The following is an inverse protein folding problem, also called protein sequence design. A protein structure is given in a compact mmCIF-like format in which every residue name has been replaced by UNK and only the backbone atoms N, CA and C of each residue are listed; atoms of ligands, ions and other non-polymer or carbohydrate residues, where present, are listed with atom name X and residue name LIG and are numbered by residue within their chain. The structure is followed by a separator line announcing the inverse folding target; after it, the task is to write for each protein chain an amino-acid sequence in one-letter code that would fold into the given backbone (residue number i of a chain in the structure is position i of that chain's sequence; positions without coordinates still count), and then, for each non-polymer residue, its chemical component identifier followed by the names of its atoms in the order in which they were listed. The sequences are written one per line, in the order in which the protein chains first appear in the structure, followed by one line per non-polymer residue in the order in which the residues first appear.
data_IF_450814401449
#
_entry.id   IF_450814401449
#
_cell.length_a   1.000
_cell.length_b   1.000
_cell.length_c   1.000
_cell.angle_alpha   90.00
_cell.angle_beta   90.00
_cell.angle_gamma   90.00
#
_symmetry.space_group_name_H-M   'P 1'
#
loop_
_entity.id
_entity.type
_entity.pdbx_description
1 polymer ?
#
# COMPACT_ATOMS: atom_id res chain seq x y z
N UNK A 1 -7.32 -0.72 37.27
CA UNK A 1 -7.47 -0.44 36.14
C UNK A 1 -8.05 -0.54 34.66
N UNK A 2 -9.05 -0.07 34.13
CA UNK A 2 -10.10 -0.47 33.30
C UNK A 2 -9.40 0.12 32.25
N UNK A 3 -8.67 -1.24 31.17
CA UNK A 3 -8.17 -1.25 29.76
C UNK A 3 -9.12 -0.38 28.34
N UNK A 4 -8.52 0.81 28.17
CA UNK A 4 -8.32 1.56 27.35
C UNK A 4 -8.82 0.72 25.67
N UNK A 5 -9.94 0.33 25.09
CA UNK A 5 -10.44 -0.01 24.05
C UNK A 5 -9.52 -0.26 22.61
N UNK A 6 -9.19 -0.42 21.97
CA UNK A 6 -8.01 -0.64 20.79
C UNK A 6 -9.24 0.31 19.96
N UNK A 7 -7.89 1.20 19.49
CA UNK A 7 -8.18 2.26 18.10
C UNK A 7 -8.85 1.13 17.25
N UNK A 8 -9.65 1.84 16.37
CA UNK A 8 -10.31 1.23 15.01
C UNK A 8 -8.89 1.13 14.04
N UNK A 9 -8.07 2.04 14.41
CA UNK A 9 -6.23 1.85 13.25
C UNK A 9 -5.95 0.02 13.99
N UNK A 10 -5.79 -0.08 15.38
CA UNK A 10 -5.33 -1.09 16.13
C UNK A 10 -5.79 -2.28 15.56
N UNK A 11 -6.99 -2.31 15.78
CA UNK A 11 -7.97 -3.17 15.37
C UNK A 11 -7.75 -3.55 13.62
N UNK A 12 -7.96 -2.60 12.87
CA UNK A 12 -7.79 -2.76 11.68
C UNK A 12 -6.37 -3.22 11.25
N UNK A 13 -5.48 -3.32 12.15
CA UNK A 13 -4.10 -3.69 11.74
C UNK A 13 -4.20 -5.28 11.94
N UNK A 14 -4.49 -5.64 13.31
CA UNK A 14 -4.96 -7.02 13.28
C UNK A 14 -5.99 -7.91 12.05
N UNK A 15 -6.77 -7.34 12.05
CA UNK A 15 -7.53 -7.99 10.35
C UNK A 15 -6.32 -7.69 9.47
N UNK A 16 -5.52 -6.89 9.18
CA UNK A 16 -4.67 -6.90 7.44
C UNK A 16 -3.41 -7.41 8.09
N UNK A 17 -2.60 -8.06 9.18
CA UNK A 17 -2.00 -8.72 9.52
C UNK A 17 -2.21 -9.86 9.07
N UNK A 18 -3.53 -10.16 9.40
CA UNK A 18 -3.97 -11.74 9.63
C UNK A 18 -4.40 -12.23 8.07
N UNK A 19 -4.98 -11.15 7.31
CA UNK A 19 -5.23 -11.35 6.06
C UNK A 19 -3.89 -11.81 5.14
N UNK A 20 -2.84 -10.62 5.13
CA UNK A 20 -1.65 -10.98 5.33
C UNK A 20 -0.87 -12.66 4.87
N UNK A 21 -1.15 -12.58 6.41
CA UNK A 21 -0.38 -14.23 7.27
C UNK A 21 -0.95 -15.29 6.29
N UNK A 22 -2.00 -15.36 5.97
CA UNK A 22 -3.21 -16.32 4.90
C UNK A 22 -2.25 -16.29 3.87
N UNK A 23 -2.26 -15.04 3.45
CA UNK A 23 -1.81 -15.12 1.81
C UNK A 23 -0.01 -15.03 1.48
N UNK A 24 0.80 -15.12 2.61
CA UNK A 24 2.18 -15.68 2.75
C UNK A 24 2.16 -16.57 3.88
N UNK A 25 1.38 -17.78 4.00
CA UNK A 25 2.28 -18.67 5.07
C UNK A 25 4.03 -18.83 5.57
N UNK A 26 4.47 -18.21 6.88
CA UNK A 26 5.38 -18.36 7.06
C UNK A 26 6.18 -17.44 6.00
N UNK A 27 5.38 -16.14 5.95
CA UNK A 27 6.54 -15.65 5.20
C UNK A 27 6.52 -16.18 3.93
N UNK A 28 6.45 -17.24 3.54
CA UNK A 28 6.54 -17.61 1.60
C UNK A 28 5.37 -16.60 0.67
N UNK A 29 6.03 -15.96 -0.18
CA UNK A 29 5.38 -15.37 -1.42
C UNK A 29 5.31 -15.82 -2.11
N UNK A 30 3.82 -16.35 -3.06
CA UNK A 30 4.21 -16.61 -4.18
C UNK A 30 4.84 -15.83 -5.55
N UNK A 31 5.00 -16.65 -6.77
CA UNK A 31 5.81 -15.56 -7.85
C UNK A 31 4.82 -14.78 -8.72
N UNK A 32 4.49 -13.28 -8.40
CA UNK A 32 3.89 -13.24 -9.43
C UNK A 32 4.16 -12.96 -10.90
N UNK A 33 5.07 -13.21 -11.47
CA UNK A 33 5.19 -13.39 -13.29
C UNK A 33 4.55 -14.40 -13.23
N UNK A 34 3.77 -14.82 -14.11
CA UNK A 34 3.56 -15.50 -15.41
C UNK A 34 3.75 -15.38 -16.97
N UNK A 35 3.81 -16.98 -17.52
CA UNK A 35 4.30 -16.72 -19.18
C UNK A 35 2.85 -17.00 -19.50
N UNK A 36 2.70 -16.19 -20.58
CA UNK A 36 1.21 -16.53 -21.28
C UNK A 36 1.36 -17.81 -22.26
N UNK A 37 0.67 -18.57 -23.47
CA UNK A 37 1.09 -19.44 -24.33
C UNK A 37 1.74 -19.08 -25.65
N UNK A 38 1.86 -17.66 -25.49
CA UNK A 38 2.90 -17.00 -26.27
C UNK A 38 4.10 -16.32 -25.79
N UNK A 39 4.69 -16.99 -24.84
CA UNK A 39 6.07 -16.64 -24.06
C UNK A 39 6.07 -15.15 -23.63
N UNK A 40 5.17 -14.09 -23.41
CA UNK A 40 5.15 -13.17 -23.01
C UNK A 40 5.00 -12.99 -21.36
N UNK A 41 6.44 -12.86 -20.67
CA UNK A 41 6.27 -12.45 -19.07
C UNK A 41 5.42 -11.11 -18.27
N UNK A 42 4.29 -11.64 -17.67
CA UNK A 42 3.35 -10.70 -17.44
C UNK A 42 3.47 -10.65 -15.77
N UNK A 43 3.40 -9.38 -14.82
CA UNK A 43 2.96 -9.42 -13.71
C UNK A 43 1.20 -9.84 -13.13
N UNK A 44 1.00 -10.62 -12.55
CA UNK A 44 -0.14 -11.24 -11.73
C UNK A 44 -0.68 -10.46 -10.56
N UNK A 45 -1.32 -9.70 -10.33
CA UNK A 45 -1.94 -9.23 -8.92
C UNK A 45 -2.17 -10.25 -8.72
N UNK A 46 -2.33 -10.07 -7.00
CA UNK A 46 -3.16 -11.09 -6.09
C UNK A 46 -4.44 -10.66 -5.47
N UNK A 47 -5.42 -10.06 -6.63
CA UNK A 47 -7.17 -9.64 -6.42
C UNK A 47 -7.61 -10.38 -5.03
N UNK A 48 -7.15 -11.54 -4.81
CA UNK A 48 -7.90 -11.79 -4.11
C UNK A 48 -7.54 -11.76 -2.71
N UNK A 49 -6.05 -11.64 -2.39
CA UNK A 49 -5.48 -10.42 -1.41
C UNK A 49 -6.08 -8.95 -1.31
N UNK A 50 -6.11 -8.48 -2.13
CA UNK A 50 -6.62 -7.49 -2.47
C UNK A 50 -7.66 -6.76 -1.72
N UNK A 51 -9.02 -8.08 -2.05
CA UNK A 51 -10.11 -7.55 -2.14
C UNK A 51 -10.47 -8.15 -0.56
N UNK A 52 -9.42 -8.91 0.23
CA UNK A 52 -9.90 -9.33 1.08
C UNK A 52 -9.37 -7.86 2.28
N UNK A 53 -8.32 -7.38 1.84
CA UNK A 53 -7.70 -6.74 2.49
C UNK A 53 -8.94 -5.28 2.63
N UNK A 54 -9.44 -4.92 1.56
CA UNK A 54 -10.59 -3.32 1.43
C UNK A 54 -11.77 -4.46 1.93
N UNK A 55 -12.14 -5.51 2.41
CA UNK A 55 -12.64 -5.34 2.81
C UNK A 55 -12.94 -5.52 4.75
N UNK A 56 -11.50 -5.27 5.16
CA UNK A 56 -11.43 -4.85 6.83
C UNK A 56 -12.02 -3.33 6.88
N UNK A 57 -11.32 -2.55 6.16
CA UNK A 57 -11.94 -0.84 6.42
C UNK A 57 -14.02 -0.86 6.52
N UNK A 58 -14.47 -1.57 5.26
CA UNK A 58 -15.68 -1.87 5.27
C UNK A 58 -16.64 -2.76 6.29
N UNK A 59 -15.95 -3.68 6.83
CA UNK A 59 -16.28 -4.64 8.33
C UNK A 59 -16.13 -3.58 9.13
N UNK A 60 -14.98 -2.56 9.41
CA UNK A 60 -15.12 -2.00 10.75
C UNK A 60 -15.82 -0.92 10.80
N UNK A 61 -16.61 -0.44 9.42
CA UNK A 61 -16.97 1.19 9.39
C UNK A 61 -16.33 2.13 9.61
N UNK A 62 -15.17 1.85 9.30
CA UNK A 62 -13.84 2.42 9.26
C UNK A 62 -13.94 4.08 8.64
N UNK A 63 -13.98 4.97 9.02
CA UNK A 63 -14.15 6.25 8.53
C UNK A 63 -12.94 7.12 7.85
N UNK A 64 -13.17 7.69 6.78
CA UNK A 64 -11.70 8.17 6.18
C UNK A 64 -10.59 8.59 6.96
N UNK A 65 -10.99 9.20 8.19
CA UNK A 65 -10.41 9.97 8.74
C UNK A 65 -9.59 8.80 9.27
N UNK A 66 -9.69 7.72 10.11
CA UNK A 66 -9.18 6.79 10.42
C UNK A 66 -8.19 6.36 9.72
N UNK A 67 -7.59 6.66 8.56
CA UNK A 67 -6.54 5.83 7.64
C UNK A 67 -6.87 4.86 7.14
N UNK A 68 -7.73 3.91 7.82
CA UNK A 68 -7.41 2.55 7.85
C UNK A 68 -8.20 2.10 6.01
N UNK A 69 -8.76 3.05 5.32
CA UNK A 69 -9.02 2.75 3.76
C UNK A 69 -7.74 2.96 3.03
N UNK A 70 -7.34 4.05 3.57
CA UNK A 70 -5.80 3.73 2.71
C UNK A 70 -4.83 2.61 2.63
N UNK A 71 -5.31 2.59 3.81
CA UNK A 71 -3.50 1.48 4.97
C UNK A 71 -3.86 0.11 3.94
N UNK A 72 -4.79 -0.10 3.88
CA UNK A 72 -5.29 -1.24 3.48
C UNK A 72 -4.70 -1.35 1.84
N UNK A 73 -4.75 -0.30 0.88
CA UNK A 73 -4.29 -0.38 -0.15
C UNK A 73 -2.78 -0.51 -0.15
N UNK A 74 -2.28 0.13 0.91
CA UNK A 74 -0.55 -0.18 1.14
C UNK A 74 0.30 -0.84 1.58
N UNK A 75 -0.94 -1.65 2.78
CA UNK A 75 -0.31 -2.79 2.88
C UNK A 75 -0.19 -4.35 1.87
N UNK A 76 -0.89 -3.95 1.14
CA UNK A 76 -1.31 -4.89 -0.57
C UNK A 76 -0.19 -4.44 -1.45
N UNK A 77 0.06 -3.08 -1.51
CA UNK A 77 1.24 -2.84 -2.25
C UNK A 77 2.47 -3.31 -1.66
N UNK A 78 2.95 -3.12 -0.65
CA UNK A 78 4.23 -3.65 0.51
C UNK A 78 3.76 -5.08 -0.18
N UNK A 79 2.76 -6.58 0.47
CA UNK A 79 2.53 -7.61 -0.24
C UNK A 79 3.47 -7.68 -1.17
N UNK A 80 2.49 -6.92 -2.49
CA UNK A 80 3.37 -7.05 -3.73
C UNK A 80 4.80 -7.04 -3.99
N UNK A 81 5.28 -5.94 -3.53
CA UNK A 81 6.53 -5.75 -4.06
C UNK A 81 7.60 -7.31 -3.45
N UNK A 82 6.58 -7.68 -1.87
CA UNK A 82 7.65 -8.90 -1.37
C UNK A 82 6.91 -9.74 -2.23
N UNK A 83 5.91 -9.69 -2.77
CA UNK A 83 5.54 -11.14 -3.68
C UNK A 83 6.76 -11.33 -5.27
N UNK A 84 6.92 -9.43 -5.48
CA UNK A 84 8.17 -9.63 -6.49
C UNK A 84 9.26 -9.49 -6.24
N UNK A 85 9.66 -10.61 -5.40
CA UNK A 85 10.70 -11.07 -4.47
C UNK A 85 11.97 -9.99 -3.73
N UNK A 86 11.36 -8.77 -3.63
CA UNK A 86 12.20 -7.96 -2.88
C UNK A 86 11.93 -7.99 -1.34
N UNK A 87 13.51 -7.56 -0.45
CA UNK A 87 13.95 -7.98 0.97
C UNK A 87 12.74 -7.54 1.82
N UNK A 88 12.18 -8.50 2.50
CA UNK A 88 10.35 -8.29 3.48
C UNK A 88 10.79 -6.94 4.24
N UNK A 89 12.18 -7.01 4.69
CA UNK A 89 12.30 -5.87 5.64
C UNK A 89 12.86 -4.72 5.39
N UNK A 90 13.46 -4.35 4.01
CA UNK A 90 13.49 -3.05 3.08
C UNK A 90 12.08 -2.79 2.48
N UNK A 91 11.44 -3.03 2.28
CA UNK A 91 9.37 -2.62 1.87
C UNK A 91 8.73 -2.36 3.48
N UNK A 92 8.64 -1.35 2.92
CA UNK A 92 7.44 -0.39 4.16
C UNK A 92 6.30 -0.39 3.57
N UNK A 93 5.29 -0.42 4.33
CA UNK A 93 5.33 -0.66 5.64
C UNK A 93 5.35 -2.77 5.86
N UNK A 94 6.44 -2.55 6.74
CA UNK A 94 6.79 -4.08 7.43
C UNK A 94 5.36 -5.30 7.64
N UNK A 95 5.54 -6.20 7.15
CA UNK A 95 4.24 -7.20 7.70
C UNK A 95 4.04 -7.32 8.88
N UNK A 96 5.12 -7.27 9.57
CA UNK A 96 5.14 -7.22 11.18
C UNK A 96 5.55 -5.76 12.05
N UNK A 97 5.17 -5.46 12.47
CA UNK A 97 5.84 -4.38 13.68
C UNK A 97 6.80 -4.77 14.05
N UNK A 98 7.99 -3.56 13.74
CA UNK A 98 7.77 -1.97 13.20
C UNK A 98 7.55 -2.07 12.18
N UNK A 99 6.52 -1.22 11.93
CA UNK A 99 6.27 -1.10 10.26
C UNK A 99 7.15 -0.42 9.81
N UNK A 100 8.29 0.42 10.17
CA UNK A 100 9.32 1.31 9.57
C UNK A 100 10.67 1.03 10.43
N UNK A 101 11.51 0.16 9.89
CA UNK A 101 12.49 -0.58 10.56
C UNK A 101 13.38 -0.71 9.17
N UNK A 102 14.81 0.23 9.78
CA UNK A 102 15.91 0.03 8.98
C UNK A 102 16.54 -1.45 8.44
N UNK A 103 16.75 -1.98 7.40
CA UNK A 103 17.31 -3.18 7.20
C UNK A 103 18.37 -3.64 8.22
N UNK A 104 19.55 -2.66 8.66
CA UNK A 104 20.92 -3.24 9.07
C UNK A 104 20.22 -3.63 10.74
N UNK A 105 19.04 -2.81 11.46
CA UNK A 105 18.31 -3.11 12.38
C UNK A 105 17.79 -4.52 12.60
N UNK A 106 16.88 -4.50 11.37
CA UNK A 106 16.25 -6.07 11.05
C UNK A 106 17.41 -7.26 11.56
N UNK A 107 17.94 -6.99 10.42
CA UNK A 107 19.80 -8.31 10.35
C UNK A 107 20.12 -8.28 11.96
N UNK A 108 20.62 -6.97 12.46
CA UNK A 108 20.75 -7.15 14.01
C UNK A 108 19.80 -7.82 14.69
N UNK A 109 18.15 -8.05 14.80
CA UNK A 109 17.21 -8.44 15.77
C UNK A 109 17.89 -9.82 15.27
N UNK A 110 17.51 -10.21 13.98
CA UNK A 110 17.54 -11.48 13.97
C UNK A 110 18.60 -12.86 13.94
N UNK A 111 19.91 -11.83 14.26
CA UNK A 111 21.33 -12.18 14.75
C UNK A 111 21.09 -12.26 16.38
N UNK A 112 20.22 -11.85 17.00
CA UNK A 112 20.14 -12.16 18.43
C UNK A 112 19.20 -13.45 18.69
N UNK A 113 19.74 -14.22 19.82
CA UNK A 113 18.74 -15.06 20.31
C UNK A 113 18.37 -14.79 21.81
N UNK A 114 17.62 -15.98 22.14
CA UNK A 114 17.02 -16.13 23.43
C UNK A 114 15.82 -15.00 23.55
N UNK A 115 16.12 -14.76 25.10
CA UNK A 115 15.51 -13.44 25.95
C UNK A 115 16.38 -11.90 25.67
N UNK A 116 17.24 -11.86 24.65
CA UNK A 116 17.81 -10.82 24.20
C UNK A 116 17.19 -10.68 23.14
N UNK A 117 16.97 -11.09 21.65
CA UNK A 117 15.84 -11.20 20.71
C UNK A 117 14.57 -10.31 21.54
N UNK A 118 14.01 -11.38 22.20
CA UNK A 118 12.84 -11.02 23.08
C UNK A 118 12.64 -9.68 23.04
N UNK A 119 13.49 -9.08 24.26
CA UNK A 119 13.18 -7.68 24.86
C UNK A 119 13.72 -6.84 23.54
N UNK A 120 14.19 -6.96 22.64
CA UNK A 120 14.41 -6.04 21.99
C UNK A 120 13.49 -5.74 20.93
N UNK A 121 12.67 -7.21 20.25
CA UNK A 121 11.33 -7.12 19.74
C UNK A 121 10.57 -6.32 20.84
N UNK A 122 10.55 -6.70 22.23
CA UNK A 122 9.67 -5.91 22.27
C UNK A 122 9.59 -4.00 22.77
N UNK A 123 10.55 -4.07 23.25
CA UNK A 123 11.37 -2.59 23.38
C UNK A 123 10.94 -2.34 21.68
N UNK A 124 11.08 -2.28 20.39
CA UNK A 124 10.84 -1.89 19.61
C UNK A 124 9.15 -1.93 18.98
N UNK A 125 8.76 -2.76 19.40
CA UNK A 125 6.96 -2.76 18.92
C UNK A 125 6.40 -2.37 20.15
N UNK A 126 6.87 -1.89 21.68
CA UNK A 126 6.29 -1.89 22.62
C UNK A 126 5.38 -0.43 22.55
N UNK A 127 4.47 0.49 23.54
CA UNK A 127 4.29 1.34 24.02
C UNK A 127 4.74 2.55 23.32
N UNK A 128 6.05 2.87 23.79
CA UNK A 128 7.11 3.62 23.91
C UNK A 128 8.38 3.55 22.99
N UNK A 129 8.44 3.12 21.76
CA UNK A 129 9.73 2.69 21.17
C UNK A 129 10.60 3.79 20.92
N UNK A 130 12.12 3.25 20.56
CA UNK A 130 12.98 4.59 20.77
C UNK A 130 12.67 5.85 19.83
N UNK A 131 12.70 6.67 20.39
CA UNK A 131 12.12 7.62 19.18
C UNK A 131 13.92 7.77 17.79
N UNK A 132 13.11 7.68 16.76
CA UNK A 132 13.57 7.64 15.68
C UNK A 132 14.33 6.29 15.05
N UNK A 133 14.05 5.55 15.69
CA UNK A 133 14.81 4.30 15.47
C UNK A 133 13.63 3.53 15.11
N UNK A 134 12.76 3.43 14.94
CA UNK A 134 11.25 2.18 14.68
C UNK A 134 10.31 3.12 14.02
N UNK A 135 10.31 4.36 13.34
CA UNK A 135 9.07 5.71 13.37
C UNK A 135 7.07 4.81 12.38
N UNK A 136 6.49 5.65 13.12
CA UNK A 136 5.06 4.83 12.96
C UNK A 136 4.54 5.12 11.29
N UNK A 137 5.85 5.65 10.34
CA UNK A 137 5.73 6.50 9.29
C UNK A 137 6.72 6.37 8.60
N UNK A 138 6.57 6.10 6.73
CA UNK A 138 8.14 5.93 6.16
C UNK A 138 8.16 7.58 5.69
N UNK A 139 8.82 8.35 5.99
CA UNK A 139 9.23 10.14 5.87
C UNK A 139 10.78 9.98 5.22
N UNK A 140 10.07 10.37 3.53
CA UNK A 140 11.54 11.09 3.12
C UNK A 140 11.83 12.47 2.81
N UNK A 141 13.14 12.77 2.91
CA UNK A 141 13.44 14.27 2.56
C UNK A 141 13.26 14.28 0.42
N UNK A 142 11.99 15.04 0.40
CA UNK A 142 12.55 15.53 -1.18
C UNK A 142 12.95 16.73 -1.39
N UNK A 143 12.72 17.32 -2.19
CA UNK A 143 13.67 18.38 -2.79
C UNK A 143 13.22 19.88 -1.99
N UNK A 144 12.44 20.39 -1.47
CA UNK A 144 12.04 21.44 -0.52
C UNK A 144 11.33 21.04 0.77
N UNK A 145 11.21 19.89 0.97
CA UNK A 145 10.41 19.82 2.30
C UNK A 145 10.08 18.03 2.47
N UNK A 146 10.21 17.44 3.64
CA UNK A 146 9.96 16.45 4.22
C UNK A 146 8.65 15.38 3.36
N UNK A 147 8.47 14.74 2.80
CA UNK A 147 6.99 13.25 2.32
C UNK A 147 7.01 12.22 3.54
N UNK A 148 5.76 12.21 3.98
CA UNK A 148 5.23 10.87 4.41
C UNK A 148 5.28 10.04 3.06
N UNK A 149 5.64 9.24 2.49
CA UNK A 149 5.55 8.20 1.14
C UNK A 149 4.96 6.94 1.76
N UNK A 150 3.61 6.86 1.53
CA UNK A 150 2.58 5.32 2.13
C UNK A 150 3.51 3.49 1.38
N UNK A 151 4.23 3.42 0.93
CA UNK A 151 4.96 2.36 0.20
C UNK A 151 6.20 2.81 0.20
N UNK A 152 7.72 2.43 0.60
CA UNK A 152 8.69 2.83 0.41
C UNK A 152 9.42 1.28 0.37
N UNK A 153 10.82 1.38 -0.77
CA UNK A 153 11.89 0.65 -0.51
C UNK A 153 13.04 1.45 -0.18
N UNK A 154 13.39 0.76 0.51
CA UNK A 154 14.29 1.51 1.01
C UNK A 154 16.26 0.81 1.32
N UNK A 155 17.26 0.87 1.24
CA UNK A 155 18.49 0.42 2.00
C UNK A 155 19.83 1.41 2.16
N UNK A 156 20.62 1.53 3.08
CA UNK A 156 21.50 1.70 3.21
C UNK A 156 22.37 2.27 1.81
N UNK A 157 22.82 1.12 1.43
CA UNK A 157 23.58 1.20 0.46
C UNK A 157 22.75 1.18 -0.89
N UNK A 158 21.74 1.91 -1.35
CA UNK A 158 20.93 2.10 -1.89
C UNK A 158 20.37 3.23 -1.98
N UNK A 159 19.99 4.05 -1.43
CA UNK A 159 19.22 4.85 -0.91
C UNK A 159 17.35 4.75 -1.02
N UNK A 160 16.74 5.75 -1.06
CA UNK A 160 15.49 5.42 -1.35
C UNK A 160 15.29 4.54 -2.78
N UNK A 161 14.79 3.05 -3.11
CA UNK A 161 14.74 2.68 -4.64
C UNK A 161 12.99 3.02 -5.48
N UNK A 162 12.05 2.82 -4.04
CA UNK A 162 10.81 3.01 -4.16
C UNK A 162 10.30 3.52 -3.65
N UNK A 163 8.89 4.74 -4.29
CA UNK A 163 8.56 5.44 -3.41
C UNK A 163 6.96 5.38 -4.11
N UNK A 164 5.97 4.76 -3.57
CA UNK A 164 4.55 5.13 -4.38
C UNK A 164 3.51 5.96 -2.84
N UNK A 165 2.92 6.42 -3.98
CA UNK A 165 1.84 7.07 -3.12
C UNK A 165 0.51 6.85 -3.54
N UNK A 166 -0.01 7.05 -2.32
CA UNK A 166 -1.47 6.11 -2.33
C UNK A 166 -2.99 6.82 -2.40
N UNK A 167 -4.09 7.27 -3.16
CA UNK A 167 -4.88 7.78 -2.68
C UNK A 167 -6.23 6.44 -2.79
N UNK A 168 -6.90 7.13 -2.40
CA UNK A 168 -8.43 6.59 -2.21
C UNK A 168 -9.68 7.56 -1.96
N UNK A 169 -11.12 7.25 -3.09
CA UNK A 169 -11.96 8.14 -2.63
C UNK A 169 -12.98 7.09 -3.45
N UNK A 170 -13.97 7.29 -2.26
CA UNK A 170 -15.47 6.81 -2.57
C UNK A 170 -16.51 7.27 -2.45
N UNK A 171 -16.23 8.69 -2.70
CA UNK A 171 -17.17 9.46 -2.67
C UNK A 171 -17.16 11.00 -3.30
N UNK A 172 -18.10 11.82 -3.61
CA UNK A 172 -17.53 13.53 -3.04
C UNK A 172 -16.64 13.68 -4.74
N UNK A 173 -16.65 13.09 -6.03
CA UNK A 173 -15.88 12.92 -6.88
C UNK A 173 -15.54 14.04 -7.35
N UNK A 174 -16.30 15.00 -8.02
CA UNK A 174 -16.09 16.38 -8.39
C UNK A 174 -15.57 17.73 -7.89
N UNK A 175 -15.55 17.25 -6.24
CA UNK A 175 -14.99 18.37 -5.12
C UNK A 175 -13.84 17.90 -5.05
N UNK A 176 -13.54 16.37 -4.95
CA UNK A 176 -11.99 16.00 -3.99
C UNK A 176 -11.19 15.88 -5.35
N UNK A 177 -11.33 15.46 -6.70
CA UNK A 177 -10.46 14.87 -7.97
C UNK A 177 -9.61 15.43 -8.28
N UNK A 178 -10.00 17.19 -8.32
CA UNK A 178 -9.08 17.95 -8.86
C UNK A 178 -7.83 18.17 -7.73
N UNK A 179 -8.25 18.31 -6.58
CA UNK A 179 -7.31 18.64 -5.52
C UNK A 179 -5.98 17.31 -5.46
N UNK A 180 -6.75 15.89 -5.56
CA UNK A 180 -6.30 14.75 -5.56
C UNK A 180 -5.32 14.57 -6.72
N UNK A 181 -5.32 15.11 -7.77
CA UNK A 181 -4.64 15.36 -9.22
C UNK A 181 -3.50 16.10 -8.56
N UNK A 182 -3.75 17.74 -7.91
CA UNK A 182 -2.84 18.80 -8.06
C UNK A 182 -1.59 18.17 -7.08
N UNK A 183 -2.18 17.73 -6.23
CA UNK A 183 -1.19 17.13 -4.54
C UNK A 183 -0.51 15.98 -5.20
N UNK A 184 -0.48 15.31 -6.05
CA UNK A 184 -0.03 14.05 -6.96
C UNK A 184 0.87 14.72 -7.69
N UNK A 185 1.28 15.94 -8.91
CA UNK A 185 1.64 16.33 -9.34
C UNK A 185 2.93 17.16 -8.37
N UNK A 186 2.25 18.32 -7.16
CA UNK A 186 3.40 18.64 -6.34
C UNK A 186 4.22 17.17 -5.66
N UNK A 187 3.66 16.36 -5.01
CA UNK A 187 4.55 15.23 -4.38
C UNK A 187 5.41 14.92 -5.82
N UNK A 188 5.07 14.20 -6.71
CA UNK A 188 5.58 14.01 -7.90
C UNK A 188 7.14 15.05 -8.09
N UNK A 189 6.80 16.46 -8.57
CA UNK A 189 7.66 16.96 -8.54
C UNK A 189 9.22 16.82 -7.16
N UNK A 190 8.49 17.27 -6.26
CA UNK A 190 9.11 17.11 -4.80
C UNK A 190 10.14 15.81 -5.17
N UNK A 191 9.60 14.99 -4.98
CA UNK A 191 10.40 13.64 -4.76
C UNK A 191 11.34 13.35 -6.21
N UNK A 192 11.12 13.40 -6.97
CA UNK A 192 11.59 13.01 -8.11
C UNK A 192 13.18 14.10 -8.78
N UNK A 193 12.67 15.30 -8.26
CA UNK A 193 13.95 16.70 -7.60
C UNK A 193 15.22 15.92 -7.02
N UNK A 194 14.69 14.99 -6.19
CA UNK A 194 15.95 14.69 -4.93
C UNK A 194 16.00 13.86 -5.43
N UNK A 195 15.04 12.66 -5.11
CA UNK A 195 15.34 10.93 -5.88
C UNK A 195 15.27 10.47 -7.41
N UNK A 196 16.36 11.33 -8.36
CA UNK A 196 16.15 10.83 -9.74
C UNK A 196 16.15 9.02 -10.07
N UNK A 197 16.42 8.77 -9.63
CA UNK A 197 16.97 7.08 -9.77
C UNK A 197 15.52 5.72 -8.86
N UNK A 198 15.03 6.59 -8.11
CA UNK A 198 13.65 5.75 -7.21
C UNK A 198 12.76 5.72 -8.10
N UNK A 199 12.04 4.61 -8.28
CA UNK A 199 10.87 4.10 -8.65
C UNK A 199 9.80 5.22 -8.32
N UNK A 200 9.11 5.92 -9.15
CA UNK A 200 8.12 6.39 -8.37
C UNK A 200 6.92 5.96 -9.17
N UNK A 201 5.94 5.97 -8.28
CA UNK A 201 4.64 4.98 -8.20
C UNK A 201 2.98 6.08 -8.00
N UNK A 202 2.14 6.37 -8.75
CA UNK A 202 1.15 6.62 -8.00
C UNK A 202 0.01 5.44 -8.13
N UNK A 203 -0.84 5.46 -7.22
CA UNK A 203 -1.92 4.18 -7.18
C UNK A 203 -3.30 4.99 -6.39
N UNK A 204 -4.31 5.07 -7.25
CA UNK A 204 -5.47 6.13 -6.81
C UNK A 204 -6.55 4.82 -6.95
N UNK A 205 -7.12 4.21 -5.68
CA UNK A 205 -8.12 3.36 -5.84
C UNK A 205 -9.90 4.74 -6.06
N UNK A 206 -10.57 4.63 -6.58
CA UNK A 206 -11.60 5.03 -6.67
C UNK A 206 -12.74 4.19 -6.55
N UNK A 207 -14.05 4.51 -5.79
CA UNK A 207 -15.29 3.92 -5.96
C UNK A 207 -15.99 3.81 -7.50
N UNK A 208 -16.42 2.76 -8.01
CA UNK A 208 -16.77 2.35 -9.62
C UNK A 208 -17.51 2.83 -10.11
N UNK A 209 -19.00 3.57 -8.77
CA UNK A 209 -19.93 3.90 -9.21
C UNK A 209 -19.26 5.92 -9.67
N UNK A 210 -18.26 6.10 -9.77
CA UNK A 210 -17.98 7.14 -10.10
C UNK A 210 -18.25 7.14 -11.91
N UNK A 211 -17.80 6.18 -12.65
CA UNK A 211 -18.40 6.13 -13.89
C UNK A 211 -19.64 6.32 -14.56
N UNK A 212 -20.44 6.40 -13.31
CA UNK A 212 -22.21 6.05 -13.21
C UNK A 212 -22.86 7.30 -12.82
N UNK A 213 -22.27 7.68 -11.83
CA UNK A 213 -22.63 8.66 -11.17
C UNK A 213 -21.86 10.49 -11.76
N UNK A 214 -21.00 10.05 -12.06
CA UNK A 214 -20.25 11.61 -12.41
C UNK A 214 -19.04 11.33 -13.68
N UNK A 215 -19.76 10.69 -14.75
CA UNK A 215 -19.03 9.66 -16.09
C UNK A 215 -17.76 11.09 -16.67
N UNK A 216 -18.00 12.32 -16.70
CA UNK A 216 -17.26 13.23 -16.93
C UNK A 216 -16.11 13.39 -15.70
N UNK A 217 -16.14 13.08 -15.00
CA UNK A 217 -14.91 12.95 -13.77
C UNK A 217 -14.41 12.07 -14.00
N UNK A 218 -15.15 10.69 -14.19
CA UNK A 218 -14.26 9.70 -14.42
C UNK A 218 -13.39 9.65 -15.78
N UNK A 219 -13.93 10.54 -16.56
CA UNK A 219 -13.10 10.44 -17.49
C UNK A 219 -12.15 11.03 -17.72
N UNK A 220 -12.08 11.98 -17.25
CA UNK A 220 -11.26 13.21 -16.87
C UNK A 220 -10.53 12.98 -15.91
N UNK A 221 -10.41 12.04 -14.57
CA UNK A 221 -9.45 11.39 -14.26
C UNK A 221 -8.98 10.32 -14.90
N UNK A 222 -9.44 9.91 -15.68
CA UNK A 222 -8.50 8.72 -16.67
C UNK A 222 -7.84 9.68 -17.53
N UNK A 223 -8.12 10.62 -18.02
CA UNK A 223 -6.93 11.37 -18.95
C UNK A 223 -6.05 12.13 -18.26
N UNK A 224 -6.15 12.82 -16.72
CA UNK A 224 -5.24 13.26 -15.97
C UNK A 224 -4.26 12.00 -15.43
N UNK A 225 -4.39 10.94 -15.22
CA UNK A 225 -3.90 9.81 -14.59
C UNK A 225 -2.73 9.28 -15.60
N UNK A 226 -3.25 9.19 -17.06
CA UNK A 226 -2.41 9.36 -18.16
C UNK A 226 -1.13 10.28 -18.50
N UNK A 227 -1.70 11.24 -18.44
CA UNK A 227 -0.90 12.46 -18.68
C UNK A 227 0.57 12.81 -17.65
N UNK A 228 0.08 12.30 -16.17
CA UNK A 228 0.62 12.12 -14.89
C UNK A 228 1.82 11.41 -15.17
N UNK A 229 1.54 9.90 -15.64
CA UNK A 229 2.24 8.43 -16.15
C UNK A 229 3.08 9.14 -17.39
N UNK A 230 2.89 10.07 -18.56
CA UNK A 230 3.68 10.15 -19.66
C UNK A 230 4.65 11.46 -18.94
N UNK A 231 4.58 12.00 -17.83
CA UNK A 231 5.14 13.40 -17.62
C UNK A 231 7.30 12.77 -17.10
N UNK A 232 7.83 12.82 -17.71
CA UNK A 232 9.45 12.24 -17.59
C UNK A 232 9.90 12.84 -16.19
N UNK A 233 9.17 13.65 -15.17
CA UNK A 233 9.91 14.20 -14.67
C UNK A 233 8.79 14.08 -13.11
N UNK A 234 8.02 13.29 -13.77
CA UNK A 234 6.43 13.05 -12.81
C UNK A 234 6.83 11.69 -11.80
N UNK A 235 5.71 10.55 -12.44
CA UNK A 235 5.57 9.54 -11.73
C UNK A 235 5.75 8.11 -13.01
N UNK A 236 6.91 7.39 -12.88
CA UNK A 236 6.85 6.54 -13.78
C UNK A 236 5.85 5.47 -13.96
N UNK A 237 5.14 5.34 -13.10
CA UNK A 237 3.83 4.14 -12.95
C UNK A 237 2.73 4.98 -12.04
N UNK A 238 1.61 5.00 -12.88
CA UNK A 238 0.74 5.27 -12.24
C UNK A 238 -0.21 4.31 -12.83
N UNK A 239 -1.67 4.07 -11.43
CA UNK A 239 -2.50 3.44 -11.32
C UNK A 239 -4.03 3.75 -11.02
N UNK A 240 -5.27 3.84 -12.22
CA UNK A 240 -6.54 3.72 -11.36
C UNK A 240 -6.96 2.22 -11.18
N UNK A 241 -7.62 2.01 -10.13
CA UNK A 241 -8.25 0.76 -9.38
C UNK A 241 -9.73 1.43 -8.69
N UNK A 242 -10.70 1.16 -9.99
CA UNK A 242 -12.04 1.15 -9.78
C UNK A 242 -12.08 -0.40 -9.53
N UNK A 243 -13.15 -0.03 -7.49
CA UNK A 243 -13.09 -0.54 -6.67
C UNK A 243 -14.97 -0.81 -6.78
N UNK A 244 -15.52 -1.85 -6.56
CA UNK A 244 -17.14 -1.94 -6.34
C UNK A 244 -17.48 -2.51 -4.94
N UNK A 245 -18.16 -2.32 -3.82
CA UNK A 245 -18.16 -3.12 -2.77
C UNK A 245 -20.26 -3.47 -2.90
N UNK A 246 -20.35 -4.81 -2.63
CA UNK A 246 -21.43 -5.74 -2.05
C UNK A 246 -22.58 -4.67 -1.69
N UNK A 247 -22.22 -3.90 -0.57
CA UNK A 247 -23.09 -2.91 -0.69
C UNK A 247 -23.16 -1.39 -0.15
N UNK A 248 -24.24 -0.95 -1.07
CA UNK A 248 -24.33 0.57 -1.09
C UNK A 248 -24.23 1.30 0.22
N UNK A 249 -24.32 0.47 0.97
CA UNK A 249 -24.39 2.02 2.52
C UNK A 249 -23.27 2.47 3.28
N UNK A 250 -22.13 2.40 2.24
CA UNK A 250 -21.14 3.27 2.85
C UNK A 250 -22.09 4.90 2.72
N UNK A 251 -22.87 5.36 3.26
CA UNK A 251 -23.05 6.90 3.13
C UNK A 251 -21.78 7.47 4.00
N UNK A 252 -21.32 7.91 3.05
CA UNK A 252 -19.94 8.94 3.59
C UNK A 252 -21.02 10.00 4.23
N UNK A 253 -20.85 10.42 5.53
CA UNK A 253 -20.94 11.95 5.78
C UNK A 253 -20.19 12.65 5.49
N UNK A 254 -20.50 13.75 4.81
CA UNK A 254 -20.26 14.28 3.50
C UNK A 254 -18.10 14.90 4.20
N UNK A 255 -17.72 14.14 3.20
CA UNK A 255 -16.33 14.19 3.16
C UNK A 255 -15.72 15.89 3.84
N UNK A 256 -15.55 15.90 5.03
CA UNK A 256 -14.53 16.57 5.85
C UNK A 256 -13.13 15.55 6.15
N UNK A 257 -12.54 15.42 5.26
CA UNK A 257 -11.28 14.85 5.77
C UNK A 257 -10.96 15.76 6.45
N UNK A 258 -9.73 15.35 7.73
CA UNK A 258 -9.11 16.31 7.93
C UNK A 258 -7.94 16.43 6.77
N UNK A 259 -7.71 17.38 6.40
CA UNK A 259 -6.38 17.65 5.91
C UNK A 259 -5.33 17.63 6.27
N UNK A 260 -4.62 16.55 5.89
CA UNK A 260 -3.50 16.20 6.38
C UNK A 260 -2.94 17.30 5.27
N UNK A 261 -2.49 18.43 5.81
CA UNK A 261 -2.06 19.69 5.28
C UNK A 261 -0.56 18.70 4.77
N UNK A 262 -0.76 19.14 3.38
CA UNK A 262 1.10 19.09 3.49
C UNK A 262 1.92 20.10 4.03
N UNK A 263 2.81 18.97 5.17
CA UNK A 263 2.85 18.92 6.61
C UNK A 263 3.55 20.84 6.38
N UNK A 264 3.06 21.78 6.97
CA UNK A 264 3.45 23.12 7.42
C UNK A 264 4.97 22.67 7.32
N UNK A 265 5.56 23.62 6.39
CA UNK A 265 7.09 23.05 5.91
C UNK A 265 7.74 23.11 7.19
N UNK A 266 7.98 22.16 8.12
CA UNK A 266 8.75 21.93 9.45
C UNK A 266 8.38 22.27 10.66
N UNK A 267 7.82 21.16 11.28
CA UNK A 267 8.29 21.59 13.14
C UNK A 267 6.17 21.56 13.26
N UNK A 268 5.66 20.67 13.88
CA UNK A 268 4.97 20.01 15.04
C UNK A 268 4.93 18.40 15.33
N UNK A 269 4.86 18.42 16.19
CA UNK A 269 4.66 16.63 17.45
C UNK A 269 3.26 15.93 16.31
N UNK A 270 4.12 14.66 16.28
CA UNK A 270 3.42 13.78 15.54
C UNK A 270 2.39 13.05 16.40
N UNK A 271 1.29 12.94 16.41
CA UNK A 271 -0.20 12.23 16.61
C UNK A 271 -1.12 12.72 17.59
N UNK A 272 -1.91 13.20 16.79
CA UNK A 272 -3.26 13.32 18.12
C UNK A 272 -4.55 13.01 17.01
N UNK A 273 -4.77 12.16 16.73
CA UNK A 273 -5.96 11.96 15.98
C UNK A 273 -7.25 10.35 16.49
N UNK A 274 -7.41 11.21 17.85
CA UNK A 274 -8.64 10.43 18.85
C UNK A 274 -9.90 10.25 18.13
N UNK A 275 -10.43 9.29 17.59
CA UNK A 275 -11.94 9.21 16.79
C UNK A 275 -11.81 7.98 18.09
N UNK A 276 -13.34 8.02 18.35
CA UNK A 276 -13.75 7.04 19.39
C UNK A 276 -14.71 6.20 18.39
N UNK A 277 -14.77 5.41 18.52
CA UNK A 277 -15.29 4.12 17.55
C UNK A 277 -16.19 3.33 19.48
N UNK A 278 -17.59 3.05 19.03
CA UNK A 278 -17.97 2.03 19.70
C UNK A 278 -17.58 0.47 19.18
N UNK A 279 -16.83 0.04 19.83
CA UNK A 279 -16.68 -0.90 19.55
C UNK A 279 -16.32 -2.19 20.81
N UNK A 280 -17.17 -3.11 21.26
CA UNK A 280 -16.99 -4.26 22.15
C UNK A 280 -15.78 -4.86 21.71
N UNK A 281 -14.31 -4.67 23.06
CA UNK A 281 -13.32 -5.04 23.01
C UNK A 281 -12.91 -6.01 23.38
N UNK A 282 -13.43 -7.46 23.81
CA UNK A 282 -14.11 -8.65 24.21
C UNK A 282 -14.45 -9.37 23.57
N UNK A 283 -13.85 -10.41 23.39
CA UNK A 283 -13.80 -12.23 22.38
C UNK A 283 -13.33 -11.53 20.49
N UNK A 284 -12.01 -11.56 20.79
CA UNK A 284 -11.07 -12.15 19.35
C UNK A 284 -11.51 -13.73 19.38
N UNK A 285 -13.01 -13.84 19.07
CA UNK A 285 -13.28 -15.02 18.29
C UNK A 285 -12.50 -15.71 16.96
N UNK A 286 -12.44 -16.70 16.47
CA UNK A 286 -11.54 -17.12 15.27
C UNK A 286 -11.47 -15.97 14.28
N UNK A 287 -10.19 -15.36 14.23
CA UNK A 287 -10.34 -14.00 12.95
C UNK A 287 -10.40 -14.35 11.61
N UNK A 288 -10.51 -16.07 11.30
CA UNK A 288 -10.61 -16.55 10.40
C UNK A 288 -11.97 -16.45 9.57
N UNK A 289 -12.55 -16.73 10.85
CA UNK A 289 -14.15 -17.03 10.59
C UNK A 289 -14.55 -15.29 10.75
N UNK A 290 -13.93 -14.44 10.99
CA UNK A 290 -14.41 -12.77 10.62
C UNK A 290 -13.71 -12.59 9.62
N UNK A 291 -12.73 -12.58 8.87
CA UNK A 291 -12.28 -12.27 7.55
C UNK A 291 -13.05 -13.34 6.74
N UNK A 292 -14.04 -14.44 6.76
CA UNK A 292 -14.71 -14.74 5.85
C UNK A 292 -15.78 -14.37 5.78
N UNK A 293 -16.19 -13.26 6.37
CA UNK A 293 -17.76 -12.82 6.25
C UNK A 293 -17.24 -11.00 6.25
N UNK A 294 -16.33 -11.12 5.62
CA UNK A 294 -16.09 -9.29 5.08
C UNK A 294 -16.96 -9.61 4.20
N UNK A 295 -17.21 -8.12 4.02
CA UNK A 295 -17.81 -7.62 2.81
C UNK A 295 -17.25 -7.49 1.46
N UNK A 296 -17.64 -8.27 0.60
CA UNK A 296 -17.25 -8.53 -1.14
C UNK A 296 -16.42 -7.14 -1.94
N UNK A 297 -15.61 -7.27 -2.19
CA UNK A 297 -15.17 -6.32 -2.85
C UNK A 297 -14.57 -6.67 -4.23
N UNK A 298 -15.29 -6.24 -5.20
CA UNK A 298 -14.87 -6.53 -6.76
C UNK A 298 -13.96 -5.77 -7.47
N UNK A 299 -12.89 -5.52 -7.96
CA UNK A 299 -12.06 -4.95 -8.54
C UNK A 299 -12.83 -5.07 -10.26
N UNK A 300 -12.94 -3.82 -10.35
CA UNK A 300 -13.17 -3.42 -11.87
C UNK A 300 -12.31 -2.94 -13.17
N UNK A 301 -11.30 -3.74 -12.94
CA UNK A 301 -10.25 -3.16 -14.14
C UNK A 301 -10.72 -2.94 -15.51
N UNK A 302 -11.97 -3.80 -15.88
CA UNK A 302 -12.38 -3.06 -17.24
C UNK A 302 -13.13 -1.96 -17.64
N UNK A 303 -13.31 -1.27 -16.07
CA UNK A 303 -13.89 0.24 -16.11
C UNK A 303 -12.67 1.35 -16.91
N UNK A 304 -11.25 0.94 -17.00
CA UNK A 304 -10.24 1.38 -16.78
C UNK A 304 -9.22 0.87 -18.11
N UNK A 305 -8.55 2.30 -18.73
CA UNK A 305 -7.78 1.23 -20.07
C UNK A 305 -6.49 0.89 -19.37
N UNK A 306 -6.31 -0.24 -20.39
CA UNK A 306 -4.99 -1.41 -20.04
C UNK A 306 -3.80 -0.59 -19.70
N UNK A 307 -3.17 0.68 -19.81
CA UNK A 307 -2.39 1.14 -19.01
C UNK A 307 -2.50 2.07 -17.61
N UNK A 308 -3.72 1.99 -17.71
CA UNK A 308 -3.89 2.13 -16.22
C UNK A 308 -3.79 1.07 -14.90
N UNK A 309 -4.25 -0.49 -15.91
CA UNK A 309 -4.51 -1.08 -14.76
C UNK A 309 -3.38 -1.60 -13.87
N UNK A 310 -3.99 -2.62 -13.04
CA UNK A 310 -3.11 -2.40 -11.66
C UNK A 310 -1.19 -3.81 -12.38
N UNK A 311 -1.61 -4.63 -13.39
CA UNK A 311 -0.81 -5.16 -13.68
C UNK A 311 0.25 -4.49 -14.28
N UNK A 312 -0.07 -4.09 -15.33
CA UNK A 312 0.80 -3.11 -15.68
C UNK A 312 1.46 -1.78 -14.69
N UNK A 313 1.02 -1.20 -14.31
CA UNK A 313 1.44 -0.95 -12.68
C UNK A 313 2.60 -1.28 -12.02
N UNK A 314 2.15 -2.57 -11.46
CA UNK A 314 3.05 -3.36 -10.60
C UNK A 314 4.30 -3.90 -11.47
N UNK A 315 3.78 -4.27 -12.81
CA UNK A 315 5.17 -4.81 -13.52
C UNK A 315 6.21 -3.15 -13.84
N UNK A 316 5.63 -2.03 -14.61
CA UNK A 316 6.60 -1.18 -14.49
C UNK A 316 6.60 -0.63 -13.31
N UNK A 317 6.91 -0.82 -11.91
CA UNK A 317 7.27 0.13 -10.87
C UNK A 317 8.28 -1.13 -10.68
N UNK A 318 8.03 -2.42 -10.78
CA UNK A 318 8.99 -3.34 -10.28
C UNK A 318 10.62 -3.62 -11.35
N UNK A 319 10.04 -3.63 -12.51
CA UNK A 319 11.16 -3.42 -13.43
C UNK A 319 11.57 -2.35 -13.67
N UNK A 320 11.23 -0.51 -13.33
CA UNK A 320 11.96 0.65 -12.99
C UNK A 320 13.27 -0.11 -12.11
N UNK A 321 12.72 -0.58 -10.68
CA UNK A 321 13.75 -0.72 -9.82
C UNK A 321 15.10 -1.62 -10.63
N UNK A 322 14.16 -3.40 -10.97
CA UNK A 322 15.42 -4.40 -11.59
C UNK A 322 16.46 -3.32 -12.76
N UNK A 323 16.07 -2.44 -13.38
CA UNK A 323 16.62 -1.55 -13.94
C UNK A 323 17.56 -0.65 -13.79
N UNK A 324 17.69 0.14 -13.21
CA UNK A 324 18.86 0.98 -12.51
C UNK A 324 19.41 0.69 -10.96
N UNK A 325 19.27 -0.67 -10.81
CA UNK A 325 20.17 -1.51 -9.78
C UNK A 325 20.77 -2.78 -10.90
N UNK A 326 22.37 -2.86 -10.14
CA UNK A 326 22.84 -3.29 -10.58
C UNK A 326 22.85 -5.13 -10.38
N UNK A 327 23.17 -5.96 -11.48
CA UNK A 327 22.49 -7.38 -11.23
C UNK A 327 22.76 -8.31 -10.25
N UNK A 328 23.51 -7.50 -8.86
CA UNK A 328 24.07 -8.01 -7.69
C UNK A 328 23.41 -7.84 -6.76
N UNK A 329 22.43 -6.97 -6.89
CA UNK A 329 20.99 -6.53 -5.94
C UNK A 329 19.80 -6.82 -6.36
N UNK A 330 18.98 -7.27 -5.74
CA UNK A 330 17.75 -7.97 -5.96
C UNK A 330 17.50 -9.23 -6.75
N UNK A 331 18.87 -9.80 -5.84
CA UNK A 331 18.70 -11.49 -6.94
C UNK A 331 17.67 -12.44 -6.78
N UNK A 332 16.61 -12.35 -6.02
CA UNK A 332 15.44 -13.35 -6.29
C UNK A 332 14.63 -12.72 -6.55
N UNK A 333 14.30 -11.30 -6.72
CA UNK A 333 12.67 -10.37 -7.76
C UNK A 333 13.70 -10.89 -8.90
N UNK A 334 14.87 -10.81 -9.50
CA UNK A 334 15.15 -11.21 -10.90
C UNK A 334 14.80 -12.36 -10.73
N UNK A 335 15.38 -13.22 -10.23
CA UNK A 335 15.02 -15.20 -10.54
C UNK A 335 13.46 -15.10 -10.66
N UNK A 336 12.75 -14.65 -10.08
CA UNK A 336 11.27 -14.62 -9.70
C UNK A 336 10.69 -13.97 -10.91
N UNK A 337 11.51 -13.06 -11.72
CA UNK A 337 11.11 -12.64 -13.11
C UNK A 337 11.88 -13.29 -14.14
N UNK A 338 13.28 -14.38 -14.06
CA UNK A 338 12.88 -15.16 -15.18
C UNK A 338 12.63 -16.46 -14.80
N UNK A 339 12.38 -16.68 -14.33
CA UNK A 339 11.75 -18.04 -13.71
C UNK A 339 9.62 -17.96 -13.50
N UNK A 340 8.95 -16.92 -14.21
CA UNK A 340 7.86 -17.00 -14.34
C UNK A 340 7.08 -18.69 -14.30
N UNK A 341 5.80 -18.47 -13.78
CA UNK A 341 5.18 -19.42 -13.44
C UNK A 341 4.53 -19.65 -15.11
N UNK A 342 4.10 -20.84 -15.39
CA UNK A 342 3.18 -21.46 -16.75
C UNK A 342 1.93 -21.11 -16.43
N UNK A 343 0.94 -20.21 -17.05
CA UNK A 343 -0.24 -20.64 -17.09
C UNK A 343 -0.70 -22.10 -17.87
N UNK A 344 -0.57 -22.67 -17.39
CA UNK A 344 -1.54 -24.19 -17.91
C UNK A 344 -3.09 -23.47 -18.02
N UNK A 345 -3.53 -23.53 -19.54
CA UNK A 345 -4.99 -23.05 -19.23
C UNK A 345 -5.90 -24.48 -18.78
N UNK A 346 -6.97 -23.98 -18.33
CA UNK A 346 -7.29 -25.18 -17.48
C UNK A 346 -8.35 -25.81 -18.37
N UNK A 347 -7.76 -26.79 -18.50
CA UNK A 347 -8.55 -28.22 -19.53
C UNK A 347 -9.61 -28.04 -19.79
N UNK A 348 -10.79 -27.39 -20.91
CA UNK A 348 -12.01 -27.52 -20.62
C UNK A 348 -12.64 -28.96 -20.78
N UNK A 349 -13.37 -29.05 -19.42
CA UNK A 349 -14.00 -30.00 -19.13
C UNK A 349 -15.37 -29.47 -19.27
#
# INVERSE_FOLDING_TARGET
MAGRAPSVKAAGWKLLDRVVARAAPDGVFSNPWCTDSGGTVAYRPDFATLSRLLGVPLHLRAATQTGVPALALDVWLAYEMRRSGFDRDAVWPRATPPRVLPVPLARLIDSLQGDERRQMCERLGGTNPPKNVAPSQAVVLGKNYTKQVDVVMSNWQTGPELMISTKRMDSSFGKNAPNRIEEAYGDAKNLRSRHPLAALGFFFGIRSTVFEDAPAVGAWLVDLMRKLGEEDDAYHSVCLLPMEYDDDRIEDEAGQEATRAAGEAGLEPLDQSSGRATATADEVGDLDAVIAQFPGVRIREELVPPDLRVAVFLQGVVERVLRVSPVTLHAEARRRRSEPRNLISPSAE
#
